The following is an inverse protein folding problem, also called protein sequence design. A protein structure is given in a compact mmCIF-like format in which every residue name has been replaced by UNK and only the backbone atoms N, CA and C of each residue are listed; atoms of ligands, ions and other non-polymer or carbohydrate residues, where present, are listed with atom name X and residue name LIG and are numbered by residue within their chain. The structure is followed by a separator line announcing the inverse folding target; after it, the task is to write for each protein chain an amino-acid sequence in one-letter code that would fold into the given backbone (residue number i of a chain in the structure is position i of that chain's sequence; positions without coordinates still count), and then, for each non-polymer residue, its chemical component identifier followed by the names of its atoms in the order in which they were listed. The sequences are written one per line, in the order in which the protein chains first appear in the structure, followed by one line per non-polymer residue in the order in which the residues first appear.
data_IF_657500704241
#
_entry.id   IF_657500704241
#
_cell.length_a   1.000
_cell.length_b   1.000
_cell.length_c   1.000
_cell.angle_alpha   90.00
_cell.angle_beta   90.00
_cell.angle_gamma   90.00
#
_symmetry.space_group_name_H-M   'P 1'
#
loop_
_entity.id
_entity.type
_entity.pdbx_description
1 polymer ?
#
# COMPACT_ATOMS: atom_id res chain seq x y z
N UNK A 1 19.15 3.76 24.27
CA UNK A 1 17.72 4.07 23.80
C UNK A 1 17.57 2.97 22.34
N UNK A 2 16.91 1.80 22.52
CA UNK A 2 16.86 1.43 21.04
C UNK A 2 16.04 1.95 20.06
N UNK A 3 16.36 2.24 18.95
CA UNK A 3 15.77 2.76 18.10
C UNK A 3 14.71 1.73 17.52
N UNK A 4 13.42 1.76 17.52
CA UNK A 4 12.44 1.27 16.67
C UNK A 4 12.89 1.13 14.89
N UNK A 5 13.15 0.19 14.33
CA UNK A 5 12.69 -0.04 13.10
C UNK A 5 12.32 0.65 12.48
N UNK A 6 10.53 0.79 12.41
CA UNK A 6 9.54 1.42 11.99
C UNK A 6 9.65 2.65 12.42
N UNK A 7 10.47 3.67 13.16
CA UNK A 7 10.25 4.78 13.24
C UNK A 7 11.78 5.39 12.38
N UNK A 8 12.45 4.32 12.44
CA UNK A 8 14.03 4.33 11.88
C UNK A 8 13.53 4.61 10.01
N UNK A 9 13.01 3.60 9.51
CA UNK A 9 12.67 3.72 8.44
C UNK A 9 11.71 4.96 7.90
N UNK A 10 10.49 5.38 8.40
CA UNK A 10 9.48 6.04 8.00
C UNK A 10 10.23 7.56 8.16
N UNK A 11 11.26 7.56 8.68
CA UNK A 11 11.83 9.16 8.57
C UNK A 11 13.44 8.95 7.94
N UNK A 12 13.52 7.97 7.10
CA UNK A 12 14.63 7.92 5.93
C UNK A 12 13.98 7.53 4.25
N UNK A 13 12.75 6.90 4.66
CA UNK A 13 11.70 6.82 3.16
C UNK A 13 11.23 7.60 2.50
N UNK A 14 10.96 9.04 2.88
CA UNK A 14 10.96 10.17 2.31
C UNK A 14 11.89 10.95 1.82
N UNK A 15 13.03 10.90 2.35
CA UNK A 15 14.61 10.97 1.86
C UNK A 15 14.94 10.77 0.53
N UNK A 16 14.22 9.59 0.11
CA UNK A 16 14.90 8.65 -0.90
C UNK A 16 14.56 9.39 -2.31
N UNK A 17 15.12 9.78 -2.84
CA UNK A 17 15.16 10.28 -4.32
C UNK A 17 14.32 9.83 -5.59
N UNK A 18 13.62 8.36 -5.15
CA UNK A 18 12.95 7.89 -6.09
C UNK A 18 11.31 7.46 -5.38
N UNK A 19 11.39 8.28 -4.70
CA UNK A 19 9.97 7.83 -3.66
C UNK A 19 8.73 8.04 -4.42
N UNK A 20 7.53 7.53 -4.41
CA UNK A 20 6.31 7.97 -5.05
C UNK A 20 5.26 7.12 -4.69
N UNK A 21 4.32 7.20 -5.25
CA UNK A 21 2.84 6.63 -5.15
C UNK A 21 2.48 5.42 -6.65
N UNK A 22 3.03 4.12 -6.03
CA UNK A 22 2.74 2.82 -7.09
C UNK A 22 0.87 2.82 -6.65
N UNK A 23 -0.24 3.28 -7.03
CA UNK A 23 -1.44 3.15 -6.67
C UNK A 23 -1.89 2.11 -7.66
N UNK A 24 -2.32 1.12 -7.41
CA UNK A 24 -3.46 0.09 -8.26
C UNK A 24 -4.64 -0.31 -7.08
N UNK A 25 -5.56 -0.95 -8.46
CA UNK A 25 -7.49 -1.06 -7.23
C UNK A 25 -7.52 -2.65 -7.77
N UNK A 26 -7.76 -3.27 -6.98
CA UNK A 26 -8.25 -4.84 -7.65
C UNK A 26 -9.87 -5.23 -6.77
N UNK A 27 -10.94 -6.06 -7.29
CA UNK A 27 -11.83 -6.70 -6.67
C UNK A 27 -10.96 -7.65 -5.77
N UNK A 28 -11.98 -7.56 -4.66
CA UNK A 28 -11.80 -8.68 -3.77
C UNK A 28 -13.64 -8.97 -3.65
N UNK A 29 -13.78 -10.03 -3.35
CA UNK A 29 -14.78 -10.46 -2.87
C UNK A 29 -15.21 -11.29 -1.78
N UNK A 30 -16.49 -10.66 -0.82
CA UNK A 30 -16.90 -10.67 0.79
C UNK A 30 -18.11 -11.06 0.49
N UNK A 31 -18.15 -12.42 1.00
CA UNK A 31 -19.51 -13.21 0.81
C UNK A 31 -20.21 -13.25 -0.46
N UNK A 32 -21.41 -12.66 -0.40
CA UNK A 32 -21.70 -12.35 -2.13
C UNK A 32 -21.61 -11.07 -2.41
N UNK A 33 -21.28 -10.18 -2.35
CA UNK A 33 -20.78 -9.15 -2.41
C UNK A 33 -19.24 -8.74 -2.94
N UNK A 34 -19.08 -7.82 -3.76
CA UNK A 34 -17.29 -7.25 -4.79
C UNK A 34 -17.59 -6.21 -4.22
N UNK A 35 -16.26 -5.63 -3.61
CA UNK A 35 -15.69 -4.34 -3.13
C UNK A 35 -14.19 -4.25 -3.70
N UNK A 36 -13.95 -2.96 -3.86
CA UNK A 36 -12.89 -2.77 -4.61
C UNK A 36 -11.96 -2.16 -3.56
N UNK A 37 -10.35 -2.94 -3.73
CA UNK A 37 -9.29 -2.90 -2.67
C UNK A 37 -8.50 -1.63 -3.22
N UNK A 38 -8.54 -0.22 -2.67
CA UNK A 38 -7.17 0.25 -3.36
C UNK A 38 -5.78 0.30 -2.49
N UNK A 39 -4.68 -0.15 -3.40
CA UNK A 39 -3.43 -0.44 -2.44
C UNK A 39 -2.48 0.80 -2.96
N UNK A 40 -1.76 1.15 -2.05
CA UNK A 40 -0.67 2.23 -2.72
C UNK A 40 0.87 1.55 -2.01
N UNK A 41 1.64 1.62 -2.51
CA UNK A 41 3.34 1.33 -2.15
C UNK A 41 4.10 2.08 -3.25
N UNK A 42 5.37 2.00 -2.11
CA UNK A 42 5.99 3.04 -2.45
C UNK A 42 7.39 2.02 -2.98
N UNK A 43 8.22 2.77 -4.12
CA UNK A 43 8.90 1.98 -5.41
C UNK A 43 10.08 1.54 -4.34
N UNK A 44 10.68 1.57 -3.76
CA UNK A 44 12.22 1.72 -3.60
C UNK A 44 11.71 -0.06 -2.62
N UNK A 45 11.31 0.06 -1.64
CA UNK A 45 11.61 -1.15 -0.45
C UNK A 45 9.76 -1.77 -0.77
N UNK A 46 9.17 -1.39 -1.32
CA UNK A 46 7.78 -1.95 -1.70
C UNK A 46 6.82 -2.45 -0.85
N UNK A 47 7.23 -0.83 0.51
CA UNK A 47 6.57 -1.10 1.46
C UNK A 47 5.07 -0.52 0.85
N UNK A 48 3.74 -0.74 2.24
CA UNK A 48 2.49 -0.60 1.49
C UNK A 48 2.24 0.68 2.54
N UNK A 49 1.99 1.66 1.50
CA UNK A 49 1.89 3.10 2.70
C UNK A 49 0.44 3.30 2.88
N UNK A 50 -0.51 3.16 2.28
CA UNK A 50 -2.23 2.74 2.41
C UNK A 50 -3.18 1.67 1.54
N UNK A 51 -4.20 1.58 2.18
CA UNK A 51 -5.29 0.77 1.73
C UNK A 51 -6.76 1.46 1.46
N UNK A 52 -7.83 1.31 1.05
CA UNK A 52 -8.88 1.50 1.24
C UNK A 52 -9.86 0.95 -0.01
N UNK A 53 -11.03 0.64 1.07
CA UNK A 53 -11.65 -0.41 0.60
C UNK A 53 -13.25 0.89 0.07
N UNK A 54 -13.43 0.36 -1.34
CA UNK A 54 -14.83 1.11 -1.85
C UNK A 54 -15.99 -0.09 -2.38
N UNK A 55 -17.26 0.56 -2.69
CA UNK A 55 -18.35 -0.03 -3.30
C UNK A 55 -17.96 -0.07 -4.59
N UNK A 56 -17.25 1.61 -5.00
CA UNK A 56 -17.43 2.10 -6.04
C UNK A 56 -16.23 2.00 -6.57
N UNK A 57 -15.92 2.04 -7.95
CA UNK A 57 -14.61 3.00 -8.52
C UNK A 57 -14.47 3.90 -9.68
N UNK A 58 -14.61 4.96 -8.65
CA UNK A 58 -14.84 6.41 -9.55
C UNK A 58 -13.34 7.29 -8.85
N UNK A 59 -13.47 8.76 -9.77
CA UNK A 59 -12.70 9.63 -9.53
C UNK A 59 -12.54 10.28 -8.57
N UNK A 60 -13.84 10.25 -7.54
CA UNK A 60 -13.91 10.62 -5.79
C UNK A 60 -13.27 9.77 -5.64
N UNK A 61 -13.36 8.40 -4.99
CA UNK A 61 -12.95 7.55 -4.61
C UNK A 61 -11.25 7.34 -4.74
N UNK A 62 -11.13 7.67 -5.89
CA UNK A 62 -9.82 8.05 -6.32
C UNK A 62 -9.19 9.25 -5.35
N UNK A 63 -9.07 10.16 -5.58
CA UNK A 63 -9.04 11.32 -5.29
C UNK A 63 -8.80 11.24 -3.91
N UNK A 64 -10.01 11.03 -2.88
CA UNK A 64 -9.85 11.04 -1.48
C UNK A 64 -8.81 10.17 -1.02
N UNK A 65 -8.79 8.45 -1.84
CA UNK A 65 -7.13 8.06 -1.36
C UNK A 65 -6.20 8.73 -1.60
N UNK A 66 -6.01 9.29 -2.81
CA UNK A 66 -4.58 9.53 -3.08
C UNK A 66 -4.67 11.06 -1.99
N UNK A 67 -5.62 11.79 -1.61
CA UNK A 67 -5.38 12.76 -0.77
C UNK A 67 -4.79 12.56 0.70
N UNK A 68 -5.56 11.07 1.02
CA UNK A 68 -4.88 10.69 2.44
C UNK A 68 -3.55 10.23 2.48
N UNK A 69 -3.05 9.74 1.19
CA UNK A 69 -1.76 9.09 1.58
C UNK A 69 -1.19 11.05 1.04
N UNK A 70 -1.25 12.11 0.48
CA UNK A 70 -0.67 13.40 0.39
C UNK A 70 -0.75 13.77 1.80
N UNK A 71 -1.98 13.77 2.55
CA UNK A 71 -1.94 14.19 3.53
C UNK A 71 -0.92 13.36 4.89
N UNK A 72 -0.29 12.44 4.58
CA UNK A 72 0.10 11.44 5.38
C UNK A 72 1.63 11.67 4.93
N UNK A 73 1.97 11.24 4.07
CA UNK A 73 3.23 11.27 2.87
C UNK A 73 3.76 12.71 2.13
N UNK A 74 2.95 13.78 2.13
CA UNK A 74 3.32 15.09 1.39
C UNK A 74 3.38 14.61 -0.06
N UNK A 75 3.42 16.00 -1.02
CA UNK A 75 3.48 15.77 -2.56
C UNK A 75 4.26 14.84 -3.22
N UNK A 76 3.80 13.92 -3.96
CA UNK A 76 4.68 12.68 -4.35
C UNK A 76 4.17 12.44 -5.84
N UNK A 77 5.38 11.76 -6.98
CA UNK A 77 4.71 11.34 -8.17
C UNK A 77 3.97 10.00 -8.01
N UNK A 78 2.68 10.30 -8.62
CA UNK A 78 1.70 8.96 -8.79
C UNK A 78 1.77 8.21 -10.23
N UNK A 79 1.93 7.06 -9.98
CA UNK A 79 2.15 5.80 -10.84
C UNK A 79 0.71 4.66 -10.70
N UNK A 80 -0.07 4.74 -11.56
CA UNK A 80 -1.11 4.26 -12.24
C UNK A 80 -1.09 3.02 -13.47
N UNK A 81 -1.63 2.35 -13.55
CA UNK A 81 -2.28 1.65 -14.75
C UNK A 81 -2.94 2.37 -15.73
N UNK A 82 -3.12 4.14 -15.57
CA UNK A 82 -3.61 4.85 -17.08
C UNK A 82 -5.43 4.56 -16.38
N UNK A 83 -5.84 3.98 -14.94
CA UNK A 83 -7.49 4.31 -15.21
C UNK A 83 -7.75 6.12 -15.22
N UNK A 84 -8.93 6.11 -16.35
CA UNK A 84 -9.56 7.76 -16.22
C UNK A 84 -9.60 8.46 -15.36
N UNK A 85 -10.14 7.38 -13.96
CA UNK A 85 -10.21 8.26 -12.54
C UNK A 85 -9.33 9.28 -12.18
N UNK A 86 -7.86 8.43 -12.31
CA UNK A 86 -6.78 8.49 -11.68
C UNK A 86 -6.15 9.94 -12.30
N UNK A 87 -6.29 10.13 -13.46
CA UNK A 87 -5.96 11.60 -14.22
C UNK A 87 -6.41 12.40 -13.60
N UNK A 88 -7.59 13.15 -13.38
CA UNK A 88 -8.41 14.21 -12.67
C UNK A 88 -8.03 13.57 -10.92
N UNK A 89 -8.09 12.94 -10.80
CA UNK A 89 -7.75 13.23 -9.38
C UNK A 89 -6.31 13.79 -8.86
N UNK A 90 -5.51 12.80 -9.47
CA UNK A 90 -4.15 13.64 -9.95
C UNK A 90 -4.32 15.36 -10.30
N UNK A 91 -4.83 15.72 -10.71
CA UNK A 91 -4.85 16.95 -11.53
C UNK A 91 -4.97 18.04 -10.53
N UNK A 92 -6.82 18.02 -9.81
CA UNK A 92 -7.13 18.24 -8.71
C UNK A 92 -6.21 17.85 -7.45
N UNK A 93 -5.73 17.05 -7.50
CA UNK A 93 -4.10 17.73 -6.12
C UNK A 93 -2.82 18.19 -6.52
N UNK A 94 -2.92 18.14 -7.98
CA UNK A 94 -1.17 19.37 -8.44
C UNK A 94 -0.63 18.21 -7.78
N UNK A 95 -0.73 16.44 -8.76
CA UNK A 95 0.15 16.11 -8.55
C UNK A 95 1.02 15.29 -9.67
N UNK A 96 2.44 15.23 -9.96
CA UNK A 96 2.80 14.13 -11.19
C UNK A 96 2.33 12.77 -11.17
N UNK A 97 1.84 12.50 -12.57
CA UNK A 97 1.46 11.92 -12.97
C UNK A 97 1.66 10.71 -13.97
N UNK A 98 2.10 9.78 -13.75
CA UNK A 98 2.89 8.69 -15.09
C UNK A 98 2.11 6.89 -15.13
N UNK A 99 2.06 6.76 -16.21
CA UNK A 99 2.01 5.06 -16.40
C UNK A 99 2.93 4.06 -15.59
N UNK A 100 2.52 3.05 -15.00
CA UNK A 100 3.13 2.23 -14.13
C UNK A 100 4.11 1.13 -15.12
N UNK A 101 5.35 1.22 -15.24
CA UNK A 101 6.59 0.83 -16.01
C UNK A 101 6.15 -0.37 -16.04
N UNK A 102 6.83 -1.65 -16.59
CA UNK A 102 6.66 -3.28 -16.50
C UNK A 102 7.08 -3.51 -15.32
N UNK A 103 8.34 -3.08 -14.49
CA UNK A 103 8.65 -3.40 -12.96
C UNK A 103 7.40 -3.36 -12.09
N UNK A 104 6.66 -1.78 -12.29
CA UNK A 104 6.03 -1.08 -11.38
C UNK A 104 4.49 -1.86 -11.30
N UNK A 105 4.19 -2.47 -12.24
CA UNK A 105 3.31 -3.21 -12.25
C UNK A 105 3.33 -5.24 -12.19
N UNK A 106 4.31 -5.29 -12.32
CA UNK A 106 4.75 -6.61 -11.53
C UNK A 106 4.63 -6.93 -9.84
N UNK A 107 5.25 -5.43 -9.64
CA UNK A 107 5.38 -5.08 -8.05
C UNK A 107 3.45 -5.37 -7.61
N UNK A 108 3.00 -4.86 -8.45
CA UNK A 108 1.59 -4.53 -8.14
C UNK A 108 0.97 -5.99 -7.85
N UNK A 109 1.15 -6.55 -9.28
CA UNK A 109 0.38 -8.11 -9.32
C UNK A 109 0.76 -8.81 -8.33
N UNK A 110 1.81 -8.50 -7.71
CA UNK A 110 2.00 -9.93 -6.75
C UNK A 110 1.53 -9.17 -4.77
N UNK A 111 1.29 -8.06 -5.05
CA UNK A 111 1.05 -7.49 -3.69
C UNK A 111 -0.63 -7.74 -3.78
N UNK A 112 -1.33 -7.43 -4.83
CA UNK A 112 -2.52 -7.73 -5.29
C UNK A 112 -2.47 -8.95 -4.65
N UNK A 113 -2.26 -10.22 -5.06
CA UNK A 113 -2.26 -11.67 -5.36
C UNK A 113 -2.07 -11.76 -3.69
N UNK A 114 -1.38 -11.53 -3.14
CA UNK A 114 -0.51 -11.50 -1.77
C UNK A 114 -2.16 -11.55 -0.96
N UNK A 115 -3.06 -10.23 -1.08
CA UNK A 115 -4.13 -9.65 -0.60
C UNK A 115 -5.27 -10.58 -0.98
N UNK A 116 -5.75 -10.95 -1.86
CA UNK A 116 -6.67 -12.05 -2.26
C UNK A 116 -6.60 -13.22 -2.00
N UNK A 117 -5.22 -13.74 -1.64
CA UNK A 117 -5.34 -15.07 -1.29
C UNK A 117 -5.43 -15.27 0.55
N UNK A 118 -5.23 -14.19 1.12
CA UNK A 118 -5.52 -13.80 2.53
C UNK A 118 -7.19 -13.46 2.72
N UNK A 119 -7.48 -12.36 1.88
CA UNK A 119 -9.00 -12.50 1.97
C UNK A 119 -9.59 -13.23 1.69
N UNK A 120 -9.61 -14.49 0.64
CA UNK A 120 -10.19 -15.44 0.92
C UNK A 120 -10.31 -16.64 1.92
N UNK A 121 -9.19 -17.17 2.57
CA UNK A 121 -8.47 -17.47 3.89
C UNK A 121 -9.69 -16.87 4.77
N UNK A 122 -9.67 -15.36 4.83
CA UNK A 122 -10.73 -15.23 5.75
C UNK A 122 -12.38 -15.27 5.64
N UNK A 123 -12.49 -15.41 4.19
CA UNK A 123 -13.80 -15.58 4.07
C UNK A 123 -14.65 -16.66 4.58
N UNK A 124 -13.44 -18.29 4.17
CA UNK A 124 -13.02 -19.50 4.35
C UNK A 124 -13.24 -19.99 5.65
N UNK A 125 -12.29 -19.40 6.78
CA UNK A 125 -12.41 -19.55 7.68
C UNK A 125 -13.47 -18.88 9.04
N UNK A 126 -13.86 -17.22 8.58
CA UNK A 126 -14.73 -16.65 9.50
C UNK A 126 -16.04 -16.81 8.77
N UNK A 127 -16.29 -17.39 7.89
CA UNK A 127 -17.72 -17.22 7.41
C UNK A 127 -18.01 -15.98 7.53
N UNK A 128 -17.51 -15.18 6.93
CA UNK A 128 -18.01 -13.47 7.33
C UNK A 128 -19.98 -13.68 6.99
N UNK A 129 -20.40 -14.30 6.14
CA UNK A 129 -21.82 -14.55 6.08
C UNK A 129 -22.78 -14.89 7.37
N UNK A 130 -21.67 -15.75 7.80
CA UNK A 130 -22.34 -16.43 8.97
C UNK A 130 -22.18 -15.64 9.65
N UNK A 131 -21.04 -14.70 10.30
CA UNK A 131 -20.98 -13.28 11.28
C UNK A 131 -20.94 -12.51 11.08
N UNK A 132 -22.07 -12.23 10.35
CA UNK A 132 -22.49 -10.89 9.80
C UNK A 132 -21.25 -9.88 10.20
N UNK A 133 -20.62 -10.40 9.18
CA UNK A 133 -19.24 -9.43 9.08
C UNK A 133 -19.45 -7.91 7.94
N UNK A 134 -19.19 -7.11 8.72
CA UNK A 134 -18.99 -5.97 7.40
C UNK A 134 -17.75 -5.44 7.29
N UNK A 135 -17.56 -4.64 6.57
CA UNK A 135 -16.54 -3.75 5.90
C UNK A 135 -15.74 -3.78 6.78
N UNK A 136 -16.13 -2.99 7.54
CA UNK A 136 -15.26 -2.80 9.39
C UNK A 136 -14.21 -3.88 9.52
N UNK A 137 -14.39 -4.93 9.68
CA UNK A 137 -13.87 -6.06 9.94
C UNK A 137 -12.95 -6.69 8.58
N UNK A 138 -13.60 -6.63 7.62
CA UNK A 138 -12.64 -6.99 6.50
C UNK A 138 -11.34 -5.62 6.40
N UNK A 139 -12.20 -4.29 6.40
CA UNK A 139 -10.65 -3.29 6.44
C UNK A 139 -9.63 -3.86 8.14
N UNK A 140 -9.76 -4.08 8.80
CA UNK A 140 -9.01 -4.08 10.09
C UNK A 140 -8.02 -5.72 10.18
N UNK A 141 -9.21 -6.58 9.14
CA UNK A 141 -7.96 -8.27 8.79
C UNK A 141 -7.24 -7.26 7.84
N UNK A 142 -7.41 -6.50 6.79
CA UNK A 142 -6.18 -6.04 5.64
C UNK A 142 -5.58 -4.84 6.46
N UNK A 143 -5.92 -4.61 7.16
CA UNK A 143 -4.57 -3.80 8.46
C UNK A 143 -3.79 -4.70 8.99
N UNK A 144 -4.25 -5.12 9.59
CA UNK A 144 -3.29 -6.24 9.95
C UNK A 144 -2.12 -7.13 9.26
N UNK A 145 -2.68 -7.41 8.28
CA UNK A 145 -2.00 -7.70 6.90
C UNK A 145 -0.67 -7.25 7.12
N UNK A 146 -1.27 -5.62 6.32
CA UNK A 146 -0.34 -4.66 6.09
C UNK A 146 0.57 -4.25 7.32
N UNK A 147 0.13 -4.24 8.44
CA UNK A 147 1.18 -4.12 9.39
C UNK A 147 1.99 -5.17 9.64
N UNK A 148 1.87 -6.41 9.65
CA UNK A 148 3.26 -7.73 9.58
C UNK A 148 3.83 -7.31 7.81
N UNK A 149 3.42 -6.90 6.92
CA UNK A 149 3.97 -6.49 5.81
C UNK A 149 5.18 -5.89 6.03
N UNK A 150 4.81 -4.82 6.52
CA UNK A 150 5.50 -3.77 6.71
C UNK A 150 6.55 -4.02 7.98
N UNK A 151 6.18 -4.86 8.71
CA UNK A 151 7.19 -4.46 9.83
C UNK A 151 7.90 -5.83 9.38
N UNK A 152 7.97 -6.43 8.22
CA UNK A 152 8.97 -7.54 7.87
C UNK A 152 9.87 -6.67 7.31
N UNK A 153 9.60 -5.91 6.23
CA UNK A 153 10.13 -4.91 5.70
C UNK A 153 11.76 -4.38 6.02
N UNK A 154 10.49 -3.33 7.45
CA UNK A 154 11.27 -2.73 8.20
C UNK A 154 12.44 -3.01 9.06
N UNK A 155 12.05 -4.33 9.37
CA UNK A 155 13.11 -4.97 10.32
C UNK A 155 14.71 -5.27 9.18
N UNK A 156 14.65 -5.96 8.25
CA UNK A 156 15.12 -6.20 7.16
C UNK A 156 16.10 -5.62 6.53
N UNK A 157 15.12 -4.30 6.31
CA UNK A 157 16.45 -2.69 6.00
C UNK A 157 17.00 -2.33 6.94
N UNK A 158 16.57 -2.23 8.32
CA UNK A 158 17.10 -2.40 9.31
C UNK A 158 18.37 -2.62 10.00
N UNK A 159 18.22 -4.09 9.95
CA UNK A 159 19.39 -4.81 9.84
C UNK A 159 20.46 -4.66 9.01
N UNK A 160 20.07 -4.75 7.70
CA UNK A 160 20.86 -4.38 6.37
C UNK A 160 21.55 -3.43 6.92
N UNK A 161 20.93 -1.90 7.44
CA UNK A 161 21.91 -0.74 7.49
C UNK A 161 22.67 -0.78 8.73
N UNK A 162 22.32 -1.54 9.70
CA UNK A 162 23.25 -1.79 11.19
C UNK A 162 24.48 -2.24 10.31
N UNK A 163 24.20 -3.69 9.56
CA UNK A 163 25.56 -4.27 8.84
C UNK A 163 26.16 -3.45 8.43
N UNK A 164 25.75 -2.48 7.27
CA UNK A 164 26.58 -1.79 6.51
C UNK A 164 27.48 -0.82 7.32
N UNK A 165 26.77 0.00 8.10
CA UNK A 165 27.83 1.21 8.94
C UNK A 165 28.41 0.21 9.88
N UNK A 166 28.53 -0.97 11.15
CA UNK A 166 29.09 -1.56 10.99
C UNK A 166 30.79 -2.14 10.04
N UNK A 167 30.79 -1.90 9.12
CA UNK A 167 31.45 -2.69 8.16
C UNK A 167 32.03 -1.49 7.56
N UNK A 168 31.46 -0.24 7.68
CA UNK A 168 32.39 1.14 7.37
C UNK A 168 33.02 1.24 8.40
N UNK A 169 32.96 0.96 9.71
CA UNK A 169 33.42 1.25 11.06
C UNK A 169 34.57 0.33 11.17
N UNK A 170 34.95 -0.76 10.75
CA UNK A 170 35.25 -1.88 10.59
C UNK A 170 36.68 -2.06 9.35
N UNK A 171 37.05 -1.30 8.19
CA UNK A 171 37.37 -0.88 7.20
C UNK A 171 38.04 0.38 7.41
#
# INVERSE_FOLDING_TARGET
MELDPKIWFLSNLQKEKNFGFIIDETVIQIGNQHFWLWLCIEPVHSSILGIYISEERNMIVAEKFIRSLVEKYGKHTVYTDGGTWYDEACNILRLKHHLHSSKEKSLMERVNQYFKDRIECFDDYYLCMQNECNLFHVHNWIQFFVSMYNDAIYKDEFIINLQNEVNIILN
#
